data_IF_769050567408
#
_entry.id   IF_769050567408
#
_cell.length_a   1.000
_cell.length_b   1.000
_cell.length_c   1.000
_cell.angle_alpha   90.00
_cell.angle_beta   90.00
_cell.angle_gamma   90.00
#
_symmetry.space_group_name_H-M   'P 1'
#
loop_
_entity.id
_entity.type
_entity.pdbx_description
1 polymer ?
#
# COMPACT_ATOMS: atom_id res chain seq x y z
N UNK A 1 -1.57 -34.68 -9.42
CA UNK A 1 -1.00 -33.52 -8.38
C UNK A 1 -1.58 -34.51 -7.27
N UNK A 2 -0.85 -34.22 -6.38
CA UNK A 2 -1.13 -34.86 -4.97
C UNK A 2 -2.04 -34.28 -4.35
N UNK A 3 -2.66 -34.22 -3.36
CA UNK A 3 -3.58 -33.74 -2.33
C UNK A 3 -2.76 -32.20 -1.84
N UNK A 4 -1.64 -32.01 -1.49
CA UNK A 4 -1.12 -31.00 -0.61
C UNK A 4 -1.31 -30.13 -1.82
N UNK A 5 -0.48 -30.60 -3.23
CA UNK A 5 -0.77 -29.69 -4.37
C UNK A 5 -1.89 -29.21 -4.28
N UNK A 6 -2.92 -29.02 -4.42
CA UNK A 6 -4.31 -28.82 -4.96
C UNK A 6 -4.55 -27.64 -4.08
N UNK A 7 -4.23 -27.89 -2.89
CA UNK A 7 -4.22 -27.02 -1.41
C UNK A 7 -3.44 -26.01 -1.47
N UNK A 8 -2.56 -26.28 -2.15
CA UNK A 8 -1.47 -25.19 -2.08
C UNK A 8 -1.76 -24.16 -3.62
N UNK A 9 -2.39 -25.11 -4.64
CA UNK A 9 -3.01 -24.00 -5.38
C UNK A 9 -4.32 -22.98 -4.93
N UNK A 10 -5.23 -23.80 -4.55
CA UNK A 10 -6.06 -22.76 -3.57
C UNK A 10 -5.79 -22.01 -3.27
N UNK A 11 -4.40 -22.36 -1.79
CA UNK A 11 -3.88 -21.13 -1.42
C UNK A 11 -3.37 -19.79 -2.09
N UNK A 12 -2.49 -20.07 -3.24
CA UNK A 12 -2.38 -19.66 -3.95
C UNK A 12 -3.08 -18.26 -4.67
N UNK A 13 -4.13 -19.09 -5.27
CA UNK A 13 -5.30 -18.33 -6.22
C UNK A 13 -6.19 -17.25 -4.99
N UNK A 14 -6.24 -17.84 -3.81
CA UNK A 14 -6.71 -17.65 -2.86
C UNK A 14 -6.02 -16.13 -2.51
N UNK A 15 -4.58 -15.68 -2.57
CA UNK A 15 -3.53 -14.86 -2.08
C UNK A 15 -3.67 -14.28 -3.29
N UNK A 16 -3.71 -14.02 -4.80
CA UNK A 16 -3.41 -13.53 -5.90
C UNK A 16 -4.68 -12.67 -5.40
N UNK A 17 -6.15 -13.24 -5.49
CA UNK A 17 -7.07 -12.60 -5.63
C UNK A 17 -7.32 -11.36 -4.20
N UNK A 18 -6.72 -11.76 -3.32
CA UNK A 18 -6.34 -11.09 -1.99
C UNK A 18 -5.67 -9.72 -2.15
N UNK A 19 -4.31 -9.77 -2.92
CA UNK A 19 -3.30 -8.65 -3.65
C UNK A 19 -4.21 -8.09 -4.62
N UNK A 20 -4.95 -8.35 -5.88
CA UNK A 20 -5.66 -7.82 -6.63
C UNK A 20 -6.74 -6.69 -5.80
N UNK A 21 -7.42 -7.04 -4.95
CA UNK A 21 -8.63 -6.43 -4.38
C UNK A 21 -7.45 -5.26 -3.27
N UNK A 22 -6.55 -5.17 -3.32
CA UNK A 22 -5.82 -4.19 -2.37
C UNK A 22 -5.44 -3.20 -3.31
N UNK A 23 -4.45 -3.75 -4.45
CA UNK A 23 -4.88 -2.54 -5.57
C UNK A 23 -6.17 -2.05 -6.21
N UNK A 24 -7.22 -2.66 -6.34
CA UNK A 24 -8.57 -1.58 -6.27
C UNK A 24 -8.39 -0.87 -5.26
N UNK A 25 -8.76 -1.50 -3.72
CA UNK A 25 -8.51 -0.29 -2.57
C UNK A 25 -7.68 0.51 -2.59
N UNK A 26 -6.16 0.59 -3.42
CA UNK A 26 -5.17 1.65 -3.32
C UNK A 26 -5.56 2.36 -4.36
N UNK A 27 -6.08 2.47 -5.45
CA UNK A 27 -7.29 3.40 -5.98
C UNK A 27 -8.41 3.78 -5.91
N UNK A 28 -9.18 3.42 -5.28
CA UNK A 28 -9.62 4.38 -4.35
C UNK A 28 -8.99 5.19 -3.51
N UNK A 29 -8.34 5.31 -3.13
CA UNK A 29 -7.74 6.33 -1.79
C UNK A 29 -6.93 6.89 -2.80
N UNK A 30 -6.63 6.59 -3.89
CA UNK A 30 -5.34 7.86 -4.49
C UNK A 30 -6.63 8.07 -5.32
N UNK A 31 -8.21 8.37 -5.72
CA UNK A 31 -9.33 9.19 -6.26
C UNK A 31 -9.57 9.65 -5.26
N UNK A 32 -10.06 9.32 -3.96
CA UNK A 32 -10.26 10.52 -3.26
C UNK A 32 -9.05 11.31 -2.30
N UNK A 33 -7.93 11.17 -2.27
CA UNK A 33 -6.91 12.32 -1.73
C UNK A 33 -6.85 12.98 -2.87
N UNK A 34 -6.85 12.84 -4.35
CA UNK A 34 -6.64 14.23 -5.07
C UNK A 34 -7.96 14.73 -4.86
N UNK A 35 -9.18 14.68 -4.98
CA UNK A 35 -10.51 14.99 -4.79
C UNK A 35 -10.64 16.02 -3.79
N UNK A 36 -10.26 14.86 -2.58
CA UNK A 36 -9.92 16.05 -1.46
C UNK A 36 -8.87 17.03 -1.01
N UNK A 37 -7.88 17.10 -1.91
CA UNK A 37 -6.93 17.45 -2.09
C UNK A 37 -6.75 18.87 -2.82
N UNK A 38 -7.84 18.47 -4.03
CA UNK A 38 -8.39 19.83 -5.45
C UNK A 38 -9.43 20.70 -4.45
N UNK A 39 -10.03 19.81 -3.59
CA UNK A 39 -11.29 21.10 -2.58
C UNK A 39 -10.87 21.81 -2.16
N UNK A 40 -9.62 21.69 -0.82
CA UNK A 40 -9.26 21.90 -0.08
C UNK A 40 -7.85 23.04 -0.47
N UNK A 41 -7.30 22.98 -2.16
CA UNK A 41 -6.65 23.69 -2.31
C UNK A 41 -7.48 25.00 -3.18
N UNK A 42 -8.48 24.62 -3.79
CA UNK A 42 -9.81 25.43 -4.73
C UNK A 42 -10.61 26.19 -3.31
N UNK A 43 -10.55 25.71 -2.42
CA UNK A 43 -11.14 26.31 -0.97
C UNK A 43 -10.46 27.25 -0.25
N UNK A 44 -9.13 26.92 -0.81
CA UNK A 44 -7.88 28.27 0.60
C UNK A 44 -7.81 29.03 -0.53
N UNK A 45 -7.75 28.71 -2.01
CA UNK A 45 -6.91 29.78 -2.98
C UNK A 45 -8.60 31.20 -3.23
N UNK A 46 -9.84 30.34 -3.17
CA UNK A 46 -10.27 31.33 -3.60
C UNK A 46 -11.85 31.51 -2.81
N UNK A 47 -11.91 31.18 -1.59
CA UNK A 47 -12.04 31.66 -0.14
C UNK A 47 -11.83 32.56 0.60
N UNK A 48 -10.19 32.92 0.60
CA UNK A 48 -9.81 33.67 1.33
C UNK A 48 -9.09 32.92 3.07
N UNK A 49 -9.16 31.68 2.70
CA UNK A 49 -9.08 30.76 4.09
C UNK A 49 -7.69 30.02 3.86
N UNK A 50 -6.68 30.79 4.06
CA UNK A 50 -4.95 30.19 3.84
C UNK A 50 -5.17 28.69 4.74
N UNK A 51 -5.65 29.20 6.13
CA UNK A 51 -5.47 27.57 6.79
C UNK A 51 -6.46 26.17 6.39
N UNK A 52 -6.88 26.20 5.55
CA UNK A 52 -7.36 25.20 4.40
C UNK A 52 -6.30 24.93 3.90
N UNK A 53 -5.25 25.44 3.48
CA UNK A 53 -3.73 24.86 2.98
C UNK A 53 -3.31 23.70 3.85
N UNK A 54 -3.44 24.21 5.19
CA UNK A 54 -2.48 23.43 6.14
C UNK A 54 -3.47 22.15 6.20
N UNK A 55 -4.37 22.13 5.99
CA UNK A 55 -5.44 20.69 6.20
C UNK A 55 -5.53 20.25 5.21
N UNK A 56 -4.90 20.52 4.10
CA UNK A 56 -4.83 19.87 2.94
C UNK A 56 -3.52 19.27 2.84
N UNK A 57 -2.45 19.74 3.30
CA UNK A 57 -0.90 19.44 3.50
C UNK A 57 -0.98 18.07 4.26
N UNK A 58 -1.76 18.57 5.73
CA UNK A 58 -1.77 16.80 7.01
C UNK A 58 -2.89 15.92 6.24
N UNK A 59 -3.69 16.05 5.39
CA UNK A 59 -4.77 15.24 4.69
C UNK A 59 -3.82 14.91 3.53
N UNK A 60 -3.02 14.76 2.83
CA UNK A 60 -2.38 14.54 1.92
C UNK A 60 -1.12 13.57 2.54
N UNK A 61 -0.23 13.88 3.98
CA UNK A 61 0.45 13.31 4.35
C UNK A 61 -0.31 12.15 4.74
N UNK A 62 -1.47 12.39 5.49
CA UNK A 62 -1.84 10.99 6.05
C UNK A 62 -2.77 10.07 4.87
N UNK A 63 -3.05 10.46 3.78
CA UNK A 63 -3.13 9.72 2.74
C UNK A 63 -2.12 8.73 2.38
N UNK A 64 -1.44 9.38 2.44
CA UNK A 64 0.20 9.25 1.83
C UNK A 64 1.12 8.07 2.57
N UNK A 65 0.62 8.30 4.25
CA UNK A 65 0.97 7.18 5.15
C UNK A 65 -0.42 6.10 5.07
N UNK A 66 -1.31 6.33 5.18
CA UNK A 66 -2.51 5.01 4.57
C UNK A 66 -2.31 4.24 3.72
N UNK A 67 -1.16 4.44 2.43
CA UNK A 67 -1.44 4.20 1.05
C UNK A 67 0.03 2.78 1.44
N UNK A 68 1.06 3.93 1.98
CA UNK A 68 2.33 2.88 2.57
C UNK A 68 2.05 1.86 3.98
N UNK A 69 1.24 1.76 4.60
CA UNK A 69 0.69 1.03 5.54
C UNK A 69 0.27 -0.26 4.47
N UNK A 70 -0.96 0.16 3.31
CA UNK A 70 -1.41 -0.96 2.74
C UNK A 70 -0.32 -1.67 1.72
N UNK A 71 0.61 -0.64 1.21
CA UNK A 71 1.39 -2.05 0.68
C UNK A 71 2.71 -2.54 1.23
N UNK A 72 2.77 -2.04 2.56
CA UNK A 72 3.41 -2.74 3.21
C UNK A 72 2.70 -4.44 3.88
N UNK A 73 1.58 -3.59 4.18
CA UNK A 73 0.43 -4.97 4.20
C UNK A 73 0.47 -6.32 3.08
N UNK A 74 0.24 -6.11 1.95
CA UNK A 74 0.31 -6.60 0.73
C UNK A 74 1.86 -7.19 0.58
N UNK A 75 2.97 -6.39 0.96
CA UNK A 75 4.14 -7.13 0.51
C UNK A 75 4.77 -8.02 1.35
N UNK A 76 4.01 -7.89 2.36
CA UNK A 76 3.96 -9.38 3.21
C UNK A 76 3.39 -10.47 2.86
N UNK A 77 2.41 -10.77 1.85
CA UNK A 77 1.70 -11.77 1.57
C UNK A 77 2.69 -12.46 -0.01
N UNK A 78 3.70 -11.53 -0.74
CA UNK A 78 4.33 -12.14 -1.72
C UNK A 78 5.40 -13.35 -0.74
N UNK A 79 5.83 -13.13 0.68
CA UNK A 79 6.85 -14.04 0.78
C UNK A 79 6.25 -15.09 1.14
N UNK A 80 4.72 -15.76 0.80
CA UNK A 80 4.03 -16.94 0.98
C UNK A 80 3.87 -17.38 -0.26
N UNK A 81 3.48 -16.34 -1.49
CA UNK A 81 3.13 -16.92 -2.46
C UNK A 81 4.63 -17.14 -3.78
N UNK A 82 5.85 -16.27 -3.05
CA UNK A 82 7.09 -17.04 -3.68
C UNK A 82 7.41 -18.31 -3.34
N UNK A 83 7.54 -18.76 -2.48
CA UNK A 83 7.45 -19.64 -1.43
C UNK A 83 6.61 -20.91 -1.91
N UNK A 84 4.86 -20.88 -2.27
CA UNK A 84 4.67 -21.72 -2.96
C UNK A 84 5.15 -21.95 -4.55
N UNK A 85 5.04 -20.68 -5.74
CA UNK A 85 5.89 -20.69 -6.58
C UNK A 85 7.01 -21.63 -6.60
N UNK A 86 8.37 -21.89 -5.77
CA UNK A 86 9.22 -22.12 -5.62
C UNK A 86 9.08 -23.49 -5.55
N UNK A 87 8.36 -24.14 -4.65
CA UNK A 87 7.80 -25.83 -4.76
C UNK A 87 6.93 -26.02 -5.78
N UNK A 88 6.09 -25.34 -6.64
CA UNK A 88 5.88 -25.85 -8.08
C UNK A 88 6.59 -26.22 -9.11
N UNK A 89 8.17 -24.90 -8.77
CA UNK A 89 9.21 -24.92 -9.50
C UNK A 89 10.27 -26.23 -9.30
N UNK A 90 9.82 -27.10 -8.00
CA UNK A 90 10.72 -28.26 -7.52
C UNK A 90 12.28 -27.54 -7.22
N UNK A 91 11.79 -26.44 -7.01
CA UNK A 91 13.27 -25.61 -5.68
C UNK A 91 12.70 -25.91 -3.97
N UNK A 92 11.71 -26.32 -3.62
CA UNK A 92 11.30 -26.63 -2.32
C UNK A 92 10.61 -27.87 -1.79
N UNK A 93 11.17 -28.97 -1.23
CA UNK A 93 11.12 -30.44 -1.34
C UNK A 93 9.56 -30.73 -0.50
N UNK A 94 9.34 -29.73 0.66
CA UNK A 94 9.05 -29.84 1.73
C UNK A 94 8.05 -28.36 1.74
N UNK A 95 6.67 -28.13 2.38
CA UNK A 95 5.50 -26.48 1.97
C UNK A 95 4.33 -27.31 2.51
N UNK A 96 4.56 -26.94 4.22
CA UNK A 96 2.88 -26.97 4.40
C UNK A 96 1.93 -26.09 3.78
N UNK A 97 0.84 -26.64 3.64
CA UNK A 97 -0.24 -25.99 3.38
C UNK A 97 -0.90 -25.04 4.49
N UNK A 98 -1.54 -23.81 3.79
CA UNK A 98 -2.54 -22.98 4.99
C UNK A 98 -2.02 -22.21 5.64
N UNK A 99 -0.32 -21.96 5.87
CA UNK A 99 0.16 -21.06 6.41
C UNK A 99 0.04 -19.20 5.86
N UNK A 100 -0.49 -19.05 5.57
CA UNK A 100 -1.08 -17.43 4.58
C UNK A 100 -0.85 -16.59 6.01
N UNK A 101 -1.84 -16.96 7.49
CA UNK A 101 -1.55 -15.66 8.39
C UNK A 101 -0.04 -15.76 9.46
N UNK A 102 1.00 -16.95 9.75
CA UNK A 102 1.72 -17.07 9.95
C UNK A 102 3.17 -16.73 9.25
N UNK A 103 2.96 -16.85 7.90
CA UNK A 103 3.92 -16.50 6.73
C UNK A 103 3.99 -14.77 6.77
N UNK A 104 2.60 -14.07 6.37
CA UNK A 104 2.45 -13.12 6.82
C UNK A 104 2.86 -12.49 7.50
N UNK A 105 2.71 -12.59 9.55
CA UNK A 105 3.12 -12.07 10.55
C UNK A 105 4.89 -12.11 10.41
N UNK A 106 5.20 -12.93 10.47
CA UNK A 106 6.80 -13.24 9.98
C UNK A 106 7.29 -12.29 9.31
N UNK A 107 6.79 -12.09 7.89
CA UNK A 107 7.09 -10.93 7.10
C UNK A 107 7.22 -9.68 7.25
N UNK A 108 5.27 -9.52 7.95
CA UNK A 108 5.56 -8.05 8.61
C UNK A 108 6.66 -7.93 9.51
N UNK A 109 6.84 -8.73 10.64
CA UNK A 109 7.83 -8.18 11.62
C UNK A 109 8.98 -8.57 10.80
N UNK A 110 9.66 -8.68 10.20
CA UNK A 110 10.81 -8.68 9.70
C UNK A 110 11.44 -7.57 8.36
N UNK A 111 10.16 -6.95 8.32
CA UNK A 111 10.34 -5.31 7.58
C UNK A 111 10.63 -4.35 8.32
N UNK A 112 9.45 -4.39 9.46
CA UNK A 112 9.27 -3.43 10.52
C UNK A 112 8.99 -1.94 9.85
N UNK A 113 9.86 -0.56 10.52
CA UNK A 113 9.73 0.33 10.14
C UNK A 113 10.51 0.86 9.06
N UNK A 114 12.00 -0.04 9.36
CA UNK A 114 12.98 0.57 8.11
C UNK A 114 11.40 -0.04 6.06
N UNK A 115 11.31 -1.28 6.47
CA UNK A 115 10.31 -1.43 4.86
C UNK A 115 9.81 -0.55 4.79
N UNK A 116 9.03 -0.07 5.74
CA UNK A 116 7.42 0.93 5.86
C UNK A 116 8.19 2.54 5.16
N UNK A 117 9.46 2.89 5.36
CA UNK A 117 9.75 4.45 4.77
C UNK A 117 10.38 4.13 3.36
N UNK A 118 11.10 2.98 3.47
CA UNK A 118 11.36 2.38 1.90
C UNK A 118 10.13 2.21 1.03
N UNK A 119 9.36 1.84 1.06
CA UNK A 119 7.61 2.02 0.38
C UNK A 119 7.27 2.73 0.53
N UNK A 120 7.18 3.83 1.64
CA UNK A 120 7.09 5.52 1.18
C UNK A 120 7.42 6.06 0.08
N UNK A 121 9.06 6.23 0.03
CA UNK A 121 9.77 6.48 -1.36
C UNK A 121 9.41 5.75 -2.14
N UNK A 122 8.89 4.50 -2.69
CA UNK A 122 8.46 4.26 -3.79
C UNK A 122 7.65 4.79 -4.92
N UNK A 123 7.83 5.09 -5.97
CA UNK A 123 7.09 6.34 -7.05
C UNK A 123 5.93 6.40 -7.11
N UNK A 124 5.28 5.17 -6.89
CA UNK A 124 3.49 4.35 -7.15
C UNK A 124 3.67 4.77 -5.97
N UNK A 125 3.44 4.92 -4.73
CA UNK A 125 3.00 5.45 -3.48
C UNK A 125 2.98 6.89 -3.19
N UNK A 126 4.42 7.41 -3.43
CA UNK A 126 4.54 8.82 -3.29
C UNK A 126 3.49 9.55 -4.75
N UNK A 127 3.35 8.62 -5.30
CA UNK A 127 2.21 9.27 -6.82
C UNK A 127 0.72 9.07 -6.34
N UNK A 128 -0.47 9.92 -5.86
CA UNK A 128 -0.28 11.00 -5.78
C UNK A 128 0.33 12.16 -4.73
N UNK A 129 -0.29 11.00 -3.64
CA UNK A 129 -0.20 12.35 -2.39
C UNK A 129 1.00 12.96 -1.69
N UNK A 130 2.14 12.68 -1.87
CA UNK A 130 3.25 13.14 -1.73
C UNK A 130 3.58 14.19 -2.38
N UNK A 131 3.28 14.37 -3.56
CA UNK A 131 3.68 15.29 -4.52
C UNK A 131 2.66 16.67 -4.30
N UNK A 132 1.14 16.30 -3.74
CA UNK A 132 -0.23 16.89 -3.48
C UNK A 132 0.58 17.78 -2.09
N UNK A 133 1.31 16.55 -1.13
CA UNK A 133 1.57 17.42 0.24
C UNK A 133 2.37 18.40 0.10
N UNK A 134 3.94 18.20 -0.75
CA UNK A 134 4.76 19.02 -1.48
C UNK A 134 4.05 20.65 -1.82
N UNK A 135 3.19 20.16 -2.85
CA UNK A 135 2.53 21.60 -3.66
C UNK A 135 1.88 22.50 -2.70
N UNK A 136 1.04 21.48 -2.02
CA UNK A 136 0.33 22.29 -0.61
C UNK A 136 0.90 23.04 0.37
N UNK A 137 2.20 22.66 0.42
CA UNK A 137 3.03 23.22 1.71
C UNK A 137 3.55 24.21 1.03
N UNK A 138 4.41 23.78 0.00
CA UNK A 138 4.64 25.59 -0.66
C UNK A 138 3.83 26.19 -0.94
N UNK A 139 2.36 26.39 -1.37
CA UNK A 139 1.66 27.34 -1.38
C UNK A 139 1.32 27.68 0.12
N UNK A 140 1.10 27.34 0.93
CA UNK A 140 0.66 27.30 2.49
C UNK A 140 1.88 28.46 3.37
N UNK A 141 2.83 27.99 2.26
CA UNK A 141 4.40 28.50 3.33
C UNK A 141 4.33 30.50 2.24
N UNK A 142 3.88 30.61 1.11
CA UNK A 142 3.94 31.83 0.36
C UNK A 142 2.65 32.39 0.31
N UNK A 143 1.60 31.86 0.70
CA UNK A 143 0.25 32.67 0.68
C UNK A 143 -0.17 32.68 2.45
#
# INVERSE_FOLDING_TARGET
>A
MSQQDQQLEAEYFHLTNLIDSFDQKSLTIKAWSVTLAGILAGSGAFFDRPGMLWVGVFGSLMFWLVEGHWKAFQSAHYARIEKIEAHFRGEVDEIAPFQTAFSWEKSRRAGGTRELIRILGMRHVFLPHGVMAVALLMAAIVL
#
